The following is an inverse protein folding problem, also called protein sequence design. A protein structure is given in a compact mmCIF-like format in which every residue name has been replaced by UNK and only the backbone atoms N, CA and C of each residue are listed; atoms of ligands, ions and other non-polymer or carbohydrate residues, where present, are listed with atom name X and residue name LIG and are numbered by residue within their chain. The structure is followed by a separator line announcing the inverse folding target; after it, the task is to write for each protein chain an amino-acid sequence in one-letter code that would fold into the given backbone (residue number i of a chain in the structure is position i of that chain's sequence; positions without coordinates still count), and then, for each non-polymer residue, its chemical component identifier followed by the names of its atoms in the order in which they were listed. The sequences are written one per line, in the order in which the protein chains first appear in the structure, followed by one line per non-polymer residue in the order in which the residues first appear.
data_IF_066333645351
#
_entry.id   IF_066333645351
#
_cell.length_a   1.000
_cell.length_b   1.000
_cell.length_c   1.000
_cell.angle_alpha   90.00
_cell.angle_beta   90.00
_cell.angle_gamma   90.00
#
_symmetry.space_group_name_H-M   'P 1'
#
loop_
_entity.id
_entity.type
_entity.pdbx_description
1 polymer ?
#
# COMPACT_ATOMS: atom_id res chain seq x y z
N UNK A 1 -37.17 -14.06 -9.82
CA UNK A 1 -36.00 -14.57 -10.35
C UNK A 1 -35.00 -13.74 -10.42
N UNK A 2 -35.08 -12.58 -10.65
CA UNK A 2 -33.90 -11.90 -11.06
C UNK A 2 -32.79 -12.19 -9.40
N UNK A 3 -33.36 -12.10 -8.47
CA UNK A 3 -32.80 -11.84 -7.10
C UNK A 3 -31.95 -13.12 -6.66
N UNK A 4 -32.25 -14.47 -7.18
CA UNK A 4 -32.20 -15.64 -7.11
C UNK A 4 -30.91 -15.94 -8.02
N UNK A 5 -31.02 -15.70 -9.18
CA UNK A 5 -30.00 -15.87 -10.25
C UNK A 5 -28.88 -14.55 -9.87
N UNK A 6 -29.02 -13.88 -9.32
CA UNK A 6 -27.77 -12.81 -8.60
C UNK A 6 -26.91 -13.44 -7.90
N UNK A 7 -28.29 -14.19 -6.69
CA UNK A 7 -27.75 -15.11 -5.43
C UNK A 7 -26.40 -16.13 -5.68
N UNK A 8 -27.15 -17.24 -7.29
CA UNK A 8 -26.09 -18.38 -7.76
C UNK A 8 -24.98 -17.33 -8.10
N UNK A 9 -25.47 -16.70 -8.93
CA UNK A 9 -24.20 -15.85 -9.65
C UNK A 9 -22.75 -15.69 -8.57
N UNK A 10 -23.32 -14.74 -7.56
CA UNK A 10 -22.43 -14.01 -6.54
C UNK A 10 -21.83 -15.22 -5.93
N UNK A 11 -22.40 -16.66 -5.37
CA UNK A 11 -22.17 -17.56 -4.72
C UNK A 11 -21.13 -18.61 -5.74
N UNK A 12 -21.12 -18.43 -7.00
CA UNK A 12 -19.67 -18.89 -8.39
C UNK A 12 -19.55 -18.16 -8.20
N UNK A 13 -19.36 -16.72 -7.73
CA UNK A 13 -17.83 -15.60 -8.10
C UNK A 13 -16.96 -15.74 -7.14
N UNK A 14 -17.34 -16.18 -5.79
CA UNK A 14 -17.05 -16.35 -4.48
C UNK A 14 -16.32 -17.76 -4.33
N UNK A 15 -16.79 -18.38 -5.08
CA UNK A 15 -16.06 -20.17 -5.06
C UNK A 15 -15.04 -19.55 -5.85
N UNK A 16 -15.05 -19.07 -7.52
CA UNK A 16 -14.02 -19.14 -8.04
C UNK A 16 -13.39 -18.17 -7.57
N UNK A 17 -13.21 -17.17 -6.67
CA UNK A 17 -12.18 -16.16 -6.00
C UNK A 17 -11.46 -17.35 -5.29
N UNK A 18 -12.14 -18.52 -4.18
CA UNK A 18 -11.48 -19.08 -3.38
C UNK A 18 -10.97 -20.16 -4.76
N UNK A 19 -10.82 -20.74 -5.55
CA UNK A 19 -10.52 -21.30 -6.08
C UNK A 19 -9.21 -20.77 -6.65
N UNK A 20 -9.41 -19.91 -7.21
CA UNK A 20 -8.44 -18.69 -7.71
C UNK A 20 -7.16 -18.01 -6.70
N UNK A 21 -7.76 -17.83 -5.56
CA UNK A 21 -6.66 -17.93 -4.28
C UNK A 21 -5.86 -18.95 -4.00
N UNK A 22 -6.38 -20.23 -4.32
CA UNK A 22 -5.69 -21.36 -3.91
C UNK A 22 -4.76 -21.55 -4.79
N UNK A 23 -5.27 -21.55 -5.85
CA UNK A 23 -4.50 -21.70 -7.39
C UNK A 23 -2.90 -20.80 -7.17
N UNK A 24 -3.53 -19.38 -6.90
CA UNK A 24 -1.90 -18.75 -6.61
C UNK A 24 -1.25 -19.09 -5.10
N UNK A 25 -1.79 -19.89 -4.48
CA UNK A 25 -1.11 -20.20 -3.35
C UNK A 25 -0.06 -21.60 -3.98
N UNK A 26 -0.84 -22.39 -4.32
CA UNK A 26 0.27 -23.41 -5.53
C UNK A 26 1.05 -22.78 -6.11
N UNK A 27 0.64 -21.93 -7.12
CA UNK A 27 1.71 -21.24 -8.15
C UNK A 27 2.64 -20.56 -7.18
N UNK A 28 2.88 -19.96 -5.89
CA UNK A 28 3.74 -19.46 -5.06
C UNK A 28 4.53 -20.29 -5.04
N UNK A 29 4.28 -21.82 -4.81
CA UNK A 29 5.26 -22.37 -4.28
C UNK A 29 5.93 -23.41 -5.41
N UNK A 30 5.41 -23.63 -6.58
CA UNK A 30 5.95 -24.36 -7.60
C UNK A 30 5.01 -23.85 -8.93
N UNK A 31 5.55 -22.80 -9.04
CA UNK A 31 5.15 -21.79 -10.96
C UNK A 31 4.88 -22.86 -11.88
N UNK A 32 6.02 -23.22 -11.92
CA UNK A 32 6.10 -24.81 -13.24
C UNK A 32 4.74 -25.76 -13.69
N UNK A 33 4.06 -26.14 -12.47
CA UNK A 33 2.98 -26.57 -12.97
C UNK A 33 1.92 -26.14 -13.45
N UNK A 34 1.82 -24.26 -13.37
CA UNK A 34 1.02 -23.38 -13.80
C UNK A 34 0.92 -22.99 -15.00
N UNK A 35 2.33 -23.18 -15.45
CA UNK A 35 2.78 -22.74 -17.16
C UNK A 35 1.63 -23.03 -18.20
N UNK A 36 1.71 -24.55 -17.99
CA UNK A 36 1.30 -25.07 -19.06
C UNK A 36 -0.78 -23.97 -19.45
N UNK A 37 -1.36 -23.94 -18.24
CA UNK A 37 -2.44 -23.32 -17.73
C UNK A 37 -2.68 -21.91 -18.23
N UNK A 38 -1.64 -21.08 -18.25
CA UNK A 38 -1.56 -19.77 -18.79
C UNK A 38 -2.92 -19.20 -19.46
N UNK A 39 -2.81 -19.91 -20.22
CA UNK A 39 -3.42 -19.51 -21.62
C UNK A 39 -5.10 -19.17 -21.25
N UNK A 40 -5.47 -20.16 -20.39
CA UNK A 40 -7.22 -20.46 -19.78
C UNK A 40 -7.23 -19.28 -18.59
N UNK A 41 -6.79 -18.39 -18.20
CA UNK A 41 -6.10 -17.34 -17.23
C UNK A 41 -6.49 -16.11 -17.93
N UNK A 42 -5.92 -15.77 -19.27
CA UNK A 42 -6.17 -14.70 -20.04
C UNK A 42 -7.34 -14.12 -20.26
N UNK A 43 -8.45 -15.25 -20.46
CA UNK A 43 -9.58 -14.16 -20.70
C UNK A 43 -10.24 -13.58 -19.19
N UNK A 44 -9.59 -13.91 -18.32
CA UNK A 44 -10.85 -13.49 -16.89
C UNK A 44 -10.10 -11.98 -16.85
N UNK A 45 -8.62 -11.86 -17.59
CA UNK A 45 -8.31 -9.78 -17.24
C UNK A 45 -9.35 -9.12 -17.98
N UNK A 46 -10.24 -9.96 -18.97
CA UNK A 46 -11.11 -8.86 -20.04
C UNK A 46 -12.43 -8.77 -19.13
N UNK A 47 -13.05 -9.22 -18.16
CA UNK A 47 -13.57 -8.76 -17.15
C UNK A 47 -14.68 -7.97 -17.02
N UNK A 48 -15.70 -7.48 -16.99
CA UNK A 48 -15.55 -5.70 -16.29
C UNK A 48 -15.94 -6.12 -15.13
N UNK A 49 -15.02 -5.32 -14.42
CA UNK A 49 -15.74 -5.11 -12.53
C UNK A 49 -16.82 -4.41 -12.69
N UNK A 50 -17.94 -5.39 -11.68
CA UNK A 50 -19.18 -4.74 -11.58
C UNK A 50 -19.55 -4.74 -10.51
N UNK A 51 -19.13 -5.98 -9.91
CA UNK A 51 -18.88 -6.77 -8.15
C UNK A 51 -17.54 -6.77 -7.74
N UNK A 52 -17.05 -6.52 -5.99
CA UNK A 52 -15.96 -6.81 -5.23
C UNK A 52 -15.20 -7.63 -5.66
N UNK A 53 -15.82 -9.20 -6.01
CA UNK A 53 -15.26 -10.39 -6.54
C UNK A 53 -14.58 -10.30 -7.93
N UNK A 54 -15.06 -9.76 -8.99
CA UNK A 54 -14.36 -9.22 -9.70
C UNK A 54 -12.64 -8.95 -9.48
N UNK A 55 -12.95 -7.79 -8.99
CA UNK A 55 -11.11 -7.36 -8.21
C UNK A 55 -10.38 -8.06 -7.90
N UNK A 56 -11.06 -9.45 -6.93
CA UNK A 56 -10.24 -10.35 -6.69
C UNK A 56 -9.90 -10.95 -7.42
N UNK A 57 -10.39 -11.66 -8.91
CA UNK A 57 -10.48 -12.45 -9.85
C UNK A 57 -9.12 -11.99 -10.59
N UNK A 58 -9.23 -10.54 -10.80
CA UNK A 58 -8.33 -9.89 -11.70
C UNK A 58 -6.89 -9.83 -10.73
N UNK A 59 -6.90 -9.87 -9.69
CA UNK A 59 -5.46 -9.98 -8.40
C UNK A 59 -4.98 -10.87 -8.64
N UNK A 60 -6.20 -12.27 -8.43
CA UNK A 60 -4.95 -13.32 -8.61
C UNK A 60 -4.81 -13.84 -10.03
N UNK A 61 -5.52 -13.45 -10.83
CA UNK A 61 -5.23 -14.04 -12.46
C UNK A 61 -3.91 -12.68 -12.68
N UNK A 62 -3.75 -12.35 -12.25
CA UNK A 62 -2.37 -10.72 -12.13
C UNK A 62 -1.24 -12.13 -11.62
N UNK A 63 -1.66 -11.79 -10.57
CA UNK A 63 0.07 -12.42 -9.56
C UNK A 63 -0.01 -13.95 -10.18
N UNK A 64 -0.89 -15.22 -10.98
CA UNK A 64 -0.60 -15.92 -11.42
C UNK A 64 0.28 -15.69 -12.33
N UNK A 65 -0.08 -15.05 -13.51
CA UNK A 65 0.61 -14.46 -14.70
C UNK A 65 1.88 -14.15 -14.56
N UNK A 66 1.80 -13.10 -13.72
CA UNK A 66 3.09 -12.59 -12.86
C UNK A 66 4.39 -13.44 -12.65
N UNK A 67 3.79 -14.73 -12.26
CA UNK A 67 5.41 -15.97 -12.32
C UNK A 67 5.34 -17.02 -12.84
N UNK A 68 4.04 -16.99 -13.97
CA UNK A 68 4.01 -18.37 -14.57
C UNK A 68 4.35 -18.04 -16.30
N UNK A 69 3.99 -16.78 -16.73
CA UNK A 69 4.53 -15.81 -17.76
C UNK A 69 6.16 -16.38 -18.40
N UNK A 70 7.00 -15.59 -17.35
CA UNK A 70 8.25 -15.36 -17.26
C UNK A 70 9.31 -16.83 -17.35
N UNK A 71 8.26 -17.99 -17.09
CA UNK A 71 8.30 -19.12 -17.00
C UNK A 71 8.31 -20.10 -18.44
N UNK A 72 7.48 -19.75 -19.22
CA UNK A 72 7.31 -20.11 -20.48
C UNK A 72 8.11 -19.97 -21.89
N UNK A 73 8.39 -21.38 -22.01
CA UNK A 73 9.71 -20.98 -22.79
C UNK A 73 9.37 -20.87 -24.09
N UNK A 74 7.71 -20.66 -24.84
CA UNK A 74 8.07 -19.79 -26.02
C UNK A 74 6.53 -18.75 -25.81
N UNK A 75 6.40 -17.76 -25.26
CA UNK A 75 5.00 -17.14 -25.13
C UNK A 75 5.37 -16.69 -26.62
N UNK A 76 3.65 -16.74 -27.38
CA UNK A 76 3.44 -15.81 -28.62
C UNK A 76 3.68 -14.29 -28.05
N UNK A 77 4.60 -13.86 -28.94
CA UNK A 77 4.96 -12.23 -29.18
C UNK A 77 3.35 -11.97 -29.09
N UNK A 78 2.28 -11.24 -29.66
CA UNK A 78 0.68 -11.80 -29.64
C UNK A 78 0.22 -11.36 -28.22
N UNK A 79 0.53 -13.00 -27.69
CA UNK A 79 -0.15 -13.03 -26.42
C UNK A 79 0.41 -11.98 -25.02
N UNK A 80 2.36 -11.86 -25.05
CA UNK A 80 2.55 -11.08 -24.19
C UNK A 80 1.86 -9.32 -24.83
N UNK A 81 2.37 -8.90 -26.07
CA UNK A 81 1.29 -7.47 -26.14
C UNK A 81 0.46 -7.22 -25.41
N UNK A 82 -0.66 -7.95 -25.69
CA UNK A 82 -1.91 -8.22 -25.36
C UNK A 82 -2.27 -8.03 -23.80
N UNK A 83 -1.08 -8.71 -22.98
CA UNK A 83 -0.66 -9.01 -21.78
C UNK A 83 -0.60 -7.53 -21.12
N UNK A 84 0.51 -6.99 -21.74
CA UNK A 84 0.88 -5.53 -21.38
C UNK A 84 -0.12 -4.87 -21.38
N UNK A 85 -0.74 -4.34 -22.58
CA UNK A 85 -1.70 -3.87 -23.02
C UNK A 85 -2.83 -3.85 -21.68
N UNK A 86 -3.29 -5.09 -20.97
CA UNK A 86 -4.29 -5.41 -20.25
C UNK A 86 -3.60 -4.71 -19.52
N UNK A 87 -2.72 -5.22 -18.56
CA UNK A 87 -1.94 -4.82 -17.71
C UNK A 87 -2.04 -3.12 -17.35
N UNK A 88 -1.69 -2.99 -18.79
CA UNK A 88 -1.23 -0.89 -18.20
C UNK A 88 -2.90 -0.44 -18.31
N UNK A 89 -3.46 -1.37 -18.90
CA UNK A 89 -5.02 -0.62 -19.04
C UNK A 89 -5.72 -0.91 -17.91
N UNK A 90 -5.37 -2.12 -17.36
CA UNK A 90 -6.22 -2.22 -15.62
C UNK A 90 -5.45 -1.30 -14.53
N UNK A 91 -4.18 -0.62 -14.49
CA UNK A 91 -3.74 -0.02 -14.01
C UNK A 91 -4.14 1.43 -13.72
N UNK A 92 -4.37 1.82 -15.17
CA UNK A 92 -5.32 3.43 -15.50
C UNK A 92 -6.71 3.35 -14.76
N UNK A 93 -7.35 2.13 -14.65
CA UNK A 93 -9.26 2.08 -14.67
C UNK A 93 -9.21 1.51 -12.90
N UNK A 94 -8.68 0.61 -12.76
CA UNK A 94 -8.86 -0.18 -11.29
C UNK A 94 -8.32 0.42 -10.40
N UNK A 95 -9.14 -0.12 -9.18
CA UNK A 95 -8.53 0.25 -7.94
C UNK A 95 -7.26 -0.19 -7.20
N UNK A 96 -6.70 0.17 -5.92
CA UNK A 96 -5.61 0.37 -5.40
C UNK A 96 -5.17 -1.26 -5.68
N UNK A 97 -5.71 -2.15 -5.34
CA UNK A 97 -5.37 -3.79 -4.74
C UNK A 97 -5.22 -4.59 -6.69
N UNK A 98 -5.70 -4.05 -7.33
CA UNK A 98 -5.76 -4.37 -8.90
C UNK A 98 -4.70 -3.84 -9.51
N UNK A 99 -4.34 -2.65 -9.03
CA UNK A 99 -3.28 -1.70 -9.96
C UNK A 99 -2.16 -2.12 -8.75
N UNK A 100 -1.90 -2.54 -7.95
CA UNK A 100 -0.52 -3.93 -7.30
C UNK A 100 0.02 -4.65 -7.71
N UNK A 101 -1.01 -5.91 -8.35
CA UNK A 101 -1.20 -7.15 -8.65
C UNK A 101 -0.72 -6.46 -10.49
N UNK A 102 -1.11 -5.70 -10.82
CA UNK A 102 -1.34 -5.40 -12.40
C UNK A 102 0.24 -5.08 -12.77
N UNK A 103 0.92 -3.50 -12.49
CA UNK A 103 2.44 -3.33 -12.11
C UNK A 103 3.28 -3.80 -11.60
N UNK A 104 3.03 -5.26 -10.91
CA UNK A 104 3.91 -6.76 -10.63
C UNK A 104 4.06 -6.86 -11.30
N UNK A 105 3.31 -7.78 -12.58
CA UNK A 105 2.97 -8.68 -13.19
C UNK A 105 3.26 -7.76 -14.63
N UNK A 106 3.14 -6.88 -15.35
CA UNK A 106 3.66 -6.21 -15.99
C UNK A 106 5.36 -5.91 -15.56
N UNK A 107 5.99 -5.32 -14.46
CA UNK A 107 7.21 -5.53 -14.30
C UNK A 107 7.79 -6.72 -14.37
N UNK A 108 7.29 -8.23 -14.35
CA UNK A 108 7.42 -9.23 -14.40
C UNK A 108 7.84 -9.45 -15.67
N UNK A 109 6.83 -9.42 -16.72
CA UNK A 109 6.97 -9.25 -18.13
C UNK A 109 7.53 -8.98 -18.78
N UNK A 110 7.29 -7.39 -19.01
CA UNK A 110 8.72 -6.49 -19.65
C UNK A 110 10.04 -6.76 -19.43
N UNK A 111 10.32 -6.96 -18.03
CA UNK A 111 11.64 -7.29 -17.59
C UNK A 111 12.15 -8.68 -17.74
N UNK A 112 11.22 -9.32 -17.88
CA UNK A 112 12.25 -10.79 -18.17
C UNK A 112 11.83 -11.29 -19.49
N UNK A 113 10.53 -11.39 -20.36
CA UNK A 113 10.06 -11.65 -21.81
C UNK A 113 10.22 -10.67 -22.88
N UNK A 114 9.23 -9.31 -22.49
CA UNK A 114 9.40 -8.35 -24.19
C UNK A 114 10.32 -7.62 -23.88
N UNK A 115 11.11 -6.57 -23.34
CA UNK A 115 11.88 -6.06 -22.42
C UNK A 115 11.08 -4.42 -24.12
N UNK A 116 9.93 -4.29 -23.89
CA UNK A 116 9.12 -3.84 -24.35
C UNK A 116 8.85 -2.37 -23.05
N UNK A 117 10.34 -1.73 -23.01
CA UNK A 117 10.49 -0.48 -22.19
C UNK A 117 9.63 0.73 -22.44
N UNK A 118 9.42 0.82 -23.95
CA UNK A 118 9.02 1.88 -24.12
C UNK A 118 7.22 2.33 -23.80
N UNK A 119 6.31 1.26 -23.90
CA UNK A 119 5.17 1.43 -23.36
C UNK A 119 5.38 1.94 -21.89
N UNK A 120 6.41 1.30 -21.10
CA UNK A 120 6.22 1.19 -19.55
C UNK A 120 6.36 3.11 -19.49
N UNK A 121 7.39 3.42 -20.14
CA UNK A 121 7.46 5.01 -20.62
C UNK A 121 7.04 6.35 -20.80
N UNK A 122 6.55 5.08 -21.31
CA UNK A 122 5.11 6.27 -21.47
C UNK A 122 3.91 6.15 -20.54
N UNK A 123 3.81 5.31 -20.47
CA UNK A 123 3.07 5.27 -19.33
C UNK A 123 2.95 6.15 -17.84
N UNK A 124 4.43 5.77 -17.63
CA UNK A 124 5.32 7.02 -16.68
C UNK A 124 4.92 7.82 -16.72
N UNK A 125 5.26 8.42 -17.81
CA UNK A 125 5.50 9.76 -18.47
C UNK A 125 4.01 10.53 -18.34
N UNK A 126 3.19 10.22 -18.52
CA UNK A 126 1.84 10.60 -18.30
C UNK A 126 1.34 10.71 -17.14
N UNK A 127 1.58 9.73 -16.12
CA UNK A 127 1.33 10.02 -14.64
C UNK A 127 2.59 11.13 -14.17
N UNK A 128 3.43 10.88 -14.64
CA UNK A 128 4.73 12.16 -14.03
C UNK A 128 4.46 13.68 -14.46
N UNK A 129 4.21 13.73 -15.49
CA UNK A 129 4.01 14.88 -16.29
C UNK A 129 2.34 15.49 -15.78
N UNK A 130 1.12 14.59 -15.44
CA UNK A 130 0.39 15.14 -14.63
C UNK A 130 0.81 15.87 -12.86
N UNK A 131 1.74 14.64 -12.21
CA UNK A 131 2.08 14.57 -11.14
C UNK A 131 2.74 16.67 -11.22
N UNK A 132 3.57 16.81 -12.43
CA UNK A 132 4.40 17.91 -12.14
C UNK A 132 3.86 19.32 -12.31
N UNK A 133 2.70 18.95 -13.33
CA UNK A 133 1.98 20.05 -13.22
C UNK A 133 0.98 20.07 -12.04
N UNK A 134 0.56 19.06 -11.22
CA UNK A 134 -0.33 19.42 -10.07
C UNK A 134 0.58 20.07 -9.22
N UNK A 135 1.96 19.56 -8.79
CA UNK A 135 2.96 20.51 -8.09
C UNK A 135 2.94 22.24 -8.37
N UNK A 136 3.14 21.97 -9.44
CA UNK A 136 3.75 23.59 -10.16
C UNK A 136 2.07 24.74 -9.90
N UNK A 137 1.52 23.93 -9.97
CA UNK A 137 -0.24 24.69 -9.53
C UNK A 137 -0.27 24.89 -8.22
N UNK A 138 0.31 24.23 -7.22
CA UNK A 138 0.14 24.16 -5.65
C UNK A 138 1.51 25.30 -4.90
N UNK A 139 2.60 24.80 -5.68
CA UNK A 139 3.34 25.92 -5.33
C UNK A 139 3.19 26.98 -5.91
N UNK A 140 2.92 27.23 -6.65
CA UNK A 140 1.89 29.10 -7.10
C UNK A 140 0.98 29.38 -6.28
N UNK A 141 0.24 28.53 -5.54
CA UNK A 141 -0.99 28.73 -4.89
C UNK A 141 -1.19 27.60 -3.64
N UNK A 142 -0.31 27.97 -2.84
CA UNK A 142 -0.67 26.71 -1.45
C UNK A 142 -2.00 26.70 -0.72
N UNK A 143 -2.60 27.81 -0.75
CA UNK A 143 -3.92 27.38 -0.30
C UNK A 143 -4.86 27.24 -1.52
N UNK A 144 -4.62 26.73 -2.61
CA UNK A 144 -5.73 26.62 -3.64
C UNK A 144 -6.43 24.91 -3.00
N UNK A 145 -7.17 24.99 -3.27
CA UNK A 145 -8.14 23.48 -2.96
C UNK A 145 -8.08 23.07 -4.19
N UNK A 146 -7.48 21.78 -3.69
CA UNK A 146 -7.56 20.86 -4.87
C UNK A 146 -9.30 20.35 -5.09
N UNK A 147 -9.44 20.53 -6.34
CA UNK A 147 -10.96 20.18 -7.16
C UNK A 147 -11.12 19.01 -6.65
N UNK A 148 -12.27 18.27 -6.56
CA UNK A 148 -12.79 16.96 -6.16
C UNK A 148 -12.38 15.76 -7.11
N UNK A 149 -12.93 16.44 -8.57
CA UNK A 149 -12.91 15.90 -9.76
C UNK A 149 -11.15 15.44 -10.00
N UNK A 150 -10.23 16.26 -9.55
CA UNK A 150 -8.49 16.02 -9.81
C UNK A 150 -8.11 15.28 -9.02
N UNK A 151 -8.50 15.55 -7.46
CA UNK A 151 -8.09 14.48 -6.33
C UNK A 151 -7.71 12.90 -6.78
N UNK A 152 -9.06 12.43 -7.67
CA UNK A 152 -8.49 10.80 -7.89
C UNK A 152 -7.45 10.51 -8.61
N UNK A 153 -7.09 11.81 -9.30
CA UNK A 153 -6.10 11.61 -10.54
C UNK A 153 -4.79 11.70 -9.86
N UNK A 154 -4.81 12.67 -8.99
CA UNK A 154 -3.42 13.05 -8.01
C UNK A 154 -3.44 11.66 -7.49
N UNK A 155 -4.05 11.08 -6.15
CA UNK A 155 -3.93 9.88 -5.84
C UNK A 155 -3.47 8.57 -6.45
N UNK A 156 -3.98 8.90 -7.31
CA UNK A 156 -3.28 7.10 -8.24
C UNK A 156 -2.42 7.62 -9.04
N UNK A 157 -2.03 8.88 -9.26
CA UNK A 157 -0.64 9.12 -9.65
C UNK A 157 0.68 9.09 -8.83
N UNK A 158 0.51 10.11 -7.98
CA UNK A 158 1.26 9.50 -6.43
C UNK A 158 1.95 8.16 -6.50
N UNK A 159 0.96 7.38 -5.98
CA UNK A 159 0.97 5.37 -5.84
C UNK A 159 1.31 5.14 -7.08
N UNK A 160 0.71 5.25 -8.32
CA UNK A 160 1.42 4.43 -9.06
C UNK A 160 3.22 5.05 -10.14
N UNK A 161 3.60 5.95 -9.49
CA UNK A 161 4.83 6.17 -9.88
C UNK A 161 5.67 6.05 -9.06
N UNK A 162 5.64 5.55 -7.41
CA UNK A 162 6.38 5.00 -6.63
C UNK A 162 6.18 3.29 -6.89
N UNK A 163 5.18 3.04 -7.61
CA UNK A 163 5.14 1.47 -7.65
C UNK A 163 5.92 1.20 -8.87
N UNK A 164 5.70 1.65 -10.00
CA UNK A 164 6.58 1.92 -11.22
C UNK A 164 7.95 1.82 -11.06
N UNK A 165 8.79 2.68 -10.13
CA UNK A 165 10.03 3.11 -9.88
C UNK A 165 10.23 1.85 -8.83
N UNK A 166 9.62 0.60 -7.98
CA UNK A 166 10.07 -0.59 -6.92
C UNK A 166 10.33 -1.38 -8.27
N UNK A 167 9.49 -1.76 -9.80
CA UNK A 167 9.62 -2.36 -10.19
C UNK A 167 10.07 -2.62 -11.66
N UNK A 168 10.70 -1.33 -12.19
CA UNK A 168 11.61 -0.99 -13.09
C UNK A 168 12.55 0.24 -12.70
N UNK A 169 13.75 0.33 -13.17
CA UNK A 169 14.61 0.76 -13.11
C UNK A 169 14.73 2.24 -13.54
N UNK A 170 15.23 3.10 -12.66
CA UNK A 170 14.89 4.83 -13.32
C UNK A 170 15.82 5.28 -14.39
N UNK A 171 16.47 4.30 -15.31
CA UNK A 171 16.84 4.44 -15.85
C UNK A 171 15.85 4.30 -17.34
N UNK A 172 15.29 3.35 -17.01
CA UNK A 172 14.16 2.98 -17.95
C UNK A 172 12.87 4.55 -18.52
N UNK A 173 13.04 4.92 -17.23
CA UNK A 173 12.28 6.49 -17.99
C UNK A 173 13.05 7.64 -17.97
N UNK A 174 14.12 7.17 -18.10
CA UNK A 174 15.38 8.43 -18.72
C UNK A 174 15.07 8.79 -19.73
N UNK A 175 14.78 10.20 -20.18
CA UNK A 175 15.34 10.79 -21.49
C UNK A 175 16.18 11.31 -21.81
N UNK A 176 16.53 12.64 -20.74
CA UNK A 176 17.79 13.04 -20.93
C UNK A 176 19.12 12.55 -19.81
N UNK A 177 20.19 12.02 -19.81
CA UNK A 177 20.50 11.21 -19.41
C UNK A 177 21.55 12.36 -18.35
N UNK A 178 21.57 13.69 -18.80
CA UNK A 178 21.48 15.06 -17.56
C UNK A 178 20.55 14.53 -16.11
N UNK A 179 19.72 14.55 -16.14
CA UNK A 179 18.51 14.46 -15.39
C UNK A 179 18.19 13.57 -14.57
N UNK A 180 18.60 13.33 -13.08
CA UNK A 180 18.30 11.73 -12.49
C UNK A 180 16.51 12.19 -12.26
N UNK A 181 15.76 10.62 -12.54
CA UNK A 181 14.85 10.43 -12.35
C UNK A 181 14.04 9.97 -11.22
N UNK A 182 15.44 9.26 -10.89
CA UNK A 182 15.04 8.97 -9.55
C UNK A 182 15.04 9.88 -8.52
N UNK A 183 15.52 11.22 -8.85
CA UNK A 183 15.63 12.40 -7.60
C UNK A 183 14.58 13.18 -8.10
N UNK A 184 13.88 13.46 -9.28
CA UNK A 184 13.33 14.49 -9.56
C UNK A 184 11.80 13.72 -9.05
N UNK A 185 11.60 12.11 -8.73
CA UNK A 185 10.44 11.24 -8.47
C UNK A 185 10.50 11.80 -6.68
N UNK A 186 11.72 11.54 -6.16
CA UNK A 186 11.63 11.59 -5.00
C UNK A 186 11.27 13.34 -4.77
N UNK A 187 11.90 14.18 -5.22
CA UNK A 187 11.65 15.62 -4.89
C UNK A 187 10.10 15.29 -4.77
N UNK A 188 9.57 15.33 -6.07
CA UNK A 188 8.03 15.46 -6.04
C UNK A 188 7.41 14.76 -5.37
N UNK A 189 7.83 13.43 -4.34
CA UNK A 189 6.93 13.09 -3.68
C UNK A 189 7.28 13.29 -2.01
N UNK A 190 8.33 14.04 -1.81
CA UNK A 190 8.45 14.61 -0.53
C UNK A 190 7.83 15.83 -0.74
N UNK A 191 7.84 16.87 -1.83
CA UNK A 191 6.77 18.06 -1.60
C UNK A 191 5.57 17.81 -1.61
N UNK A 192 4.41 16.61 -1.81
CA UNK A 192 3.43 15.95 -1.44
C UNK A 192 3.25 15.63 -0.24
N UNK A 193 4.08 14.65 0.65
CA UNK A 193 4.03 14.62 1.53
C UNK A 193 5.12 15.67 2.65
N UNK A 194 5.32 16.80 2.45
CA UNK A 194 5.78 17.86 3.48
C UNK A 194 4.72 19.15 3.17
N UNK A 195 4.13 19.27 2.19
CA UNK A 195 3.33 20.75 1.67
C UNK A 195 2.24 20.59 1.89
N UNK A 196 1.26 19.56 1.48
CA UNK A 196 0.03 19.36 1.08
C UNK A 196 0.09 18.53 2.89
N UNK A 197 -0.37 19.63 3.50
CA UNK A 197 -0.66 19.18 4.95
C UNK A 197 -2.40 18.88 5.35
N UNK A 198 -3.08 19.38 4.26
CA UNK A 198 -4.62 19.42 4.43
C UNK A 198 -5.44 18.57 3.85
N UNK A 199 -4.35 17.13 3.46
CA UNK A 199 -4.87 16.06 2.72
C UNK A 199 -3.95 15.21 2.94
N UNK A 200 -4.46 14.33 4.14
CA UNK A 200 -4.11 13.17 4.48
C UNK A 200 -4.00 12.03 3.78
N UNK A 201 -4.57 12.05 3.14
CA UNK A 201 -4.78 11.02 1.50
C UNK A 201 -3.25 10.91 0.69
N UNK A 202 -3.65 12.12 0.49
CA UNK A 202 -2.29 13.00 -0.44
C UNK A 202 -1.37 12.39 0.04
N UNK A 203 -0.53 12.90 1.46
CA UNK A 203 0.27 12.70 2.24
C UNK A 203 0.60 11.17 2.01
N UNK A 204 -0.65 10.39 2.22
CA UNK A 204 -0.46 8.94 2.63
C UNK A 204 -0.26 8.18 1.48
N UNK A 205 -0.72 8.13 0.14
CA UNK A 205 -0.16 7.81 -0.98
C UNK A 205 1.32 8.54 -1.42
N UNK A 206 1.50 9.58 -1.56
CA UNK A 206 2.88 9.93 -1.79
C UNK A 206 3.91 9.51 -0.55
N UNK A 207 3.68 8.82 0.45
CA UNK A 207 4.21 8.47 1.64
C UNK A 207 4.55 7.09 1.16
N UNK A 208 3.59 6.14 0.60
CA UNK A 208 3.71 5.11 -0.01
C UNK A 208 4.31 4.61 -0.89
N UNK A 209 3.98 5.88 -2.03
CA UNK A 209 5.01 5.83 -3.29
C UNK A 209 6.92 6.39 -2.56
N UNK A 210 7.01 6.80 -2.08
CA UNK A 210 8.65 6.94 -1.18
C UNK A 210 9.20 5.94 -0.55
N UNK A 211 8.19 4.97 0.03
CA UNK A 211 8.34 3.34 0.38
C UNK A 211 8.78 2.77 -0.38
N UNK A 212 7.90 2.68 -1.66
CA UNK A 212 8.19 1.63 -2.98
C UNK A 212 9.77 2.10 -3.79
N UNK A 213 9.71 3.19 -4.09
CA UNK A 213 10.88 4.27 -4.42
C UNK A 213 12.20 3.56 -3.70
N UNK A 214 12.34 3.35 -2.21
CA UNK A 214 13.19 3.12 -0.99
C UNK A 214 13.34 1.80 -1.38
N UNK A 215 12.38 0.98 -1.47
CA UNK A 215 12.53 -0.45 -1.61
C UNK A 215 13.69 -0.66 -2.64
N UNK A 216 13.59 -0.14 -3.95
CA UNK A 216 14.97 -0.84 -5.06
C UNK A 216 15.98 0.41 -4.80
N UNK A 217 16.09 2.15 -4.15
CA UNK A 217 17.31 2.64 -3.84
C UNK A 217 17.23 2.81 -2.66
N UNK A 218 17.59 1.86 -1.59
CA UNK A 218 18.03 2.06 -0.56
C UNK A 218 18.90 3.38 0.19
N UNK A 219 19.79 4.20 -0.84
CA UNK A 219 20.66 4.91 -0.73
C UNK A 219 19.14 5.77 0.20
N UNK A 220 18.33 6.21 -0.67
CA UNK A 220 17.17 7.86 -0.04
C UNK A 220 16.69 7.27 1.16
N UNK A 221 16.59 6.21 1.48
CA UNK A 221 16.65 5.95 2.97
C UNK A 221 17.26 6.36 4.30
N UNK A 222 18.59 6.47 3.58
CA UNK A 222 19.67 6.79 4.42
C UNK A 222 19.98 8.02 3.89
N UNK A 223 18.83 8.68 3.11
CA UNK A 223 19.37 10.31 2.80
C UNK A 223 19.02 11.06 4.40
N UNK A 224 19.12 12.43 4.49
CA UNK A 224 19.32 13.38 5.15
C UNK A 224 17.54 13.39 5.39
N UNK A 225 17.36 14.31 4.34
CA UNK A 225 15.58 14.36 4.29
C UNK A 225 14.58 13.61 4.49
N UNK A 226 14.88 12.48 3.86
CA UNK A 226 13.95 11.29 4.14
C UNK A 226 13.67 10.80 5.75
N UNK A 227 15.04 10.34 5.99
CA UNK A 227 15.27 10.22 7.51
C UNK A 227 14.87 11.04 8.33
N UNK A 228 15.69 12.26 8.52
CA UNK A 228 15.10 13.29 9.40
C UNK A 228 13.30 13.24 9.56
N UNK A 229 12.62 13.46 8.02
CA UNK A 229 11.44 13.15 8.19
C UNK A 229 10.68 12.48 8.88
N UNK A 230 10.92 11.15 8.72
CA UNK A 230 10.36 10.27 9.08
C UNK A 230 10.52 9.69 10.91
N UNK A 231 11.82 10.10 11.10
CA UNK A 231 12.10 10.74 12.86
C UNK A 231 11.39 11.32 13.59
N UNK A 232 11.21 12.83 12.77
CA UNK A 232 10.21 13.72 13.27
C UNK A 232 9.13 13.37 13.52
N UNK A 233 8.38 12.69 12.46
CA UNK A 233 6.55 11.90 12.31
C UNK A 233 6.75 10.80 13.70
N UNK A 234 7.71 9.96 13.53
CA UNK A 234 7.29 8.91 14.16
C UNK A 234 7.50 9.58 16.02
N UNK A 235 8.62 10.38 16.17
CA UNK A 235 9.29 10.81 17.36
C UNK A 235 7.61 12.15 17.70
N UNK A 236 6.47 12.46 17.25
CA UNK A 236 5.62 13.31 17.56
C UNK A 236 4.64 12.49 18.32
N UNK A 237 4.41 13.51 19.37
CA UNK A 237 3.44 13.16 20.67
C UNK A 237 2.07 11.99 19.93
N UNK A 238 2.02 11.11 20.35
CA UNK A 238 0.68 10.55 19.62
C UNK A 238 0.46 9.18 19.31
N UNK A 239 1.09 8.17 20.13
CA UNK A 239 1.35 6.73 20.42
C UNK A 239 0.19 6.63 21.43
N UNK A 240 -0.52 6.13 21.46
CA UNK A 240 -1.18 5.18 22.53
C UNK A 240 -0.12 4.56 23.07
N UNK A 241 0.06 4.27 24.60
CA UNK A 241 0.98 3.42 24.94
C UNK A 241 0.84 1.72 24.61
N UNK A 242 -0.26 1.59 24.01
CA UNK A 242 -0.70 0.28 23.56
C UNK A 242 0.21 -0.28 22.76
N UNK A 243 0.29 0.51 21.53
CA UNK A 243 0.94 0.30 20.36
C UNK A 243 2.79 -0.26 20.71
N UNK A 244 3.17 0.38 21.06
CA UNK A 244 4.48 0.20 22.38
C UNK A 244 4.17 -1.27 22.78
N UNK A 245 3.38 -1.91 23.52
CA UNK A 245 2.91 -3.19 24.22
C UNK A 245 2.81 -4.28 23.14
N UNK A 246 2.07 -3.45 21.53
CA UNK A 246 1.74 -4.82 20.63
C UNK A 246 3.09 -5.03 20.21
N UNK A 247 4.06 -3.58 19.67
CA UNK A 247 5.67 -4.56 19.20
C UNK A 247 6.62 -4.65 19.99
N UNK A 248 6.82 -4.75 21.84
CA UNK A 248 7.18 -5.31 22.48
C UNK A 248 6.65 -6.92 22.21
N UNK A 249 5.49 -7.26 22.37
CA UNK A 249 4.75 -7.98 22.32
C UNK A 249 5.54 -9.21 20.89
N UNK A 250 5.37 -8.77 19.52
CA UNK A 250 5.67 -9.15 18.64
C UNK A 250 7.58 -9.17 18.87
N UNK A 251 7.88 -8.32 19.23
CA UNK A 251 9.51 -8.50 19.29
C UNK A 251 9.95 -9.51 20.41
N UNK A 252 9.10 -10.08 21.00
CA UNK A 252 9.69 -11.06 22.07
C UNK A 252 9.04 -12.47 22.03
N UNK A 253 8.35 -12.59 20.70
CA UNK A 253 7.78 -14.09 20.26
C UNK A 253 8.88 -14.50 19.29
N UNK A 254 9.98 -13.89 18.76
CA UNK A 254 11.15 -14.79 17.97
C UNK A 254 12.25 -15.11 18.54
N UNK A 255 12.41 -14.77 19.63
CA UNK A 255 13.52 -15.57 20.18
C UNK A 255 13.26 -16.20 21.31
N UNK A 256 13.24 -17.51 21.21
CA UNK A 256 13.22 -18.50 22.47
C UNK A 256 13.61 -20.13 21.59
N UNK A 257 14.81 -21.06 21.78
CA UNK A 257 14.69 -21.99 21.40
C UNK A 257 14.06 -22.90 22.89
N UNK A 258 13.38 -24.02 22.01
CA UNK A 258 12.92 -25.12 22.71
C UNK A 258 12.62 -25.98 23.73
N UNK A 259 11.85 -25.81 24.26
CA UNK A 259 11.48 -27.47 25.17
C UNK A 259 11.79 -27.65 26.63
N UNK A 260 10.79 -27.98 27.66
CA UNK A 260 10.58 -29.00 28.80
C UNK A 260 11.51 -28.78 29.96
N UNK A 261 10.82 -28.73 31.31
CA UNK A 261 9.91 -29.69 31.63
C UNK A 261 8.98 -29.18 33.08
N UNK A 262 7.87 -29.36 33.41
CA UNK A 262 6.57 -29.97 34.24
C UNK A 262 6.27 -28.78 35.26
N UNK A 263 5.48 -28.71 35.93
CA UNK A 263 4.26 -28.96 35.91
C UNK A 263 3.39 -28.72 37.34
N UNK A 264 2.22 -28.27 37.02
CA UNK A 264 1.52 -28.74 38.16
C UNK A 264 0.73 -27.10 39.14
N UNK A 265 -0.45 -27.00 39.72
CA UNK A 265 -1.19 -26.74 40.18
C UNK A 265 -1.76 -25.50 40.73
N UNK A 266 -3.27 -25.23 40.64
CA UNK A 266 -3.69 -24.81 41.26
C UNK A 266 -4.38 -25.14 42.30
N UNK A 267 -5.00 -24.63 43.54
CA UNK A 267 -6.17 -23.69 43.15
C UNK A 267 -6.39 -22.42 44.51
N UNK A 268 -7.45 -21.87 44.09
CA UNK A 268 -8.40 -21.09 44.66
C UNK A 268 -7.94 -20.70 46.13
N UNK A 269 -8.37 -19.39 46.69
CA UNK A 269 -9.44 -18.85 47.69
C UNK A 269 -9.89 -17.54 47.70
N UNK A 270 -11.16 -16.86 47.89
CA UNK A 270 -11.45 -15.90 48.66
C UNK A 270 -11.53 -14.10 48.12
N UNK A 271 -13.14 -14.06 47.84
CA UNK A 271 -13.64 -13.15 48.62
C UNK A 271 -13.11 -11.97 49.38
N UNK A 272 -13.49 -11.11 49.42
CA UNK A 272 -14.58 -10.36 49.94
C UNK A 272 -14.84 -8.64 49.67
N UNK A 273 -16.40 -8.17 49.81
CA UNK A 273 -16.12 -6.78 50.34
C UNK A 273 -16.38 -5.02 49.40
N UNK A 274 -17.26 -4.62 49.30
CA UNK A 274 -17.79 -4.16 48.63
C UNK A 274 -18.13 -3.12 50.38
N UNK A 275 -18.20 -1.60 50.04
CA UNK A 275 -18.78 -0.16 50.31
C UNK A 275 -18.88 0.89 49.58
N UNK A 276 -20.27 0.60 49.34
CA UNK A 276 -20.69 1.78 49.15
C UNK A 276 -21.11 3.38 49.67
N UNK A 277 -20.50 4.57 49.94
CA UNK A 277 -21.17 5.81 50.56
C UNK A 277 -21.63 6.89 48.99
N UNK A 278 -23.11 7.12 49.35
CA UNK A 278 -23.86 8.33 48.41
C UNK A 278 -23.73 9.36 49.12
N UNK A 279 -24.26 10.51 48.76
CA UNK A 279 -24.86 12.13 49.25
C UNK A 279 -24.23 12.99 49.30
N UNK A 280 -24.17 14.46 49.07
CA UNK A 280 -24.94 14.80 48.33
C UNK A 280 -24.65 16.48 48.57
N UNK A 281 -25.10 17.23 47.56
CA UNK A 281 -25.71 18.72 47.75
C UNK A 281 -25.57 19.85 46.98
N UNK A 282 -26.38 20.75 46.32
CA UNK A 282 -26.95 21.33 45.19
C UNK A 282 -26.21 22.95 45.56
N UNK A 283 -25.79 23.73 44.65
CA UNK A 283 -26.48 25.04 44.67
C UNK A 283 -26.07 25.34 43.00
N UNK A 284 -27.06 26.34 42.76
CA UNK A 284 -26.87 27.05 41.72
C UNK A 284 -26.52 28.91 41.43
N UNK A 285 -25.82 29.44 40.79
CA UNK A 285 -26.23 30.90 40.06
C UNK A 285 -25.51 31.18 39.08
N UNK A 286 -26.23 31.58 37.77
CA UNK A 286 -26.18 32.53 37.04
C UNK A 286 -25.40 33.15 36.13
N UNK A 287 -24.75 33.39 34.81
CA UNK A 287 -24.63 33.59 33.71
C UNK A 287 -23.54 35.09 33.93
N UNK A 288 -22.39 35.37 33.32
CA UNK A 288 -22.15 36.43 32.83
C UNK A 288 -21.25 35.90 31.21
N UNK A 289 -21.33 36.74 30.18
CA UNK A 289 -20.96 36.34 28.96
C UNK A 289 -19.71 36.66 28.61
N UNK A 290 -18.96 36.15 28.25
CA UNK A 290 -18.26 36.20 26.99
C UNK A 290 -17.64 35.13 26.04
N UNK A 291 -17.69 35.34 24.17
CA UNK A 291 -17.63 34.29 23.81
C UNK A 291 -15.90 34.12 23.26
N UNK A 292 -16.14 32.45 23.47
CA UNK A 292 -14.80 32.22 23.81
C UNK A 292 -15.29 30.61 22.90
N UNK A 293 -14.71 30.18 21.88
CA UNK A 293 -15.18 29.03 20.96
C UNK A 293 -14.96 27.56 22.26
N UNK A 294 -16.45 27.02 22.39
CA UNK A 294 -16.55 26.05 23.04
C UNK A 294 -15.69 24.74 23.17
N UNK A 295 -14.90 24.66 24.19
CA UNK A 295 -14.15 23.71 24.91
C UNK A 295 -14.10 22.63 23.94
N UNK A 296 -15.22 22.00 23.59
CA UNK A 296 -15.62 20.70 22.66
C UNK A 296 -15.08 20.84 21.06
N UNK A 297 -14.69 22.05 20.51
CA UNK A 297 -14.32 21.88 19.60
C UNK A 297 -13.17 21.84 19.00
N UNK A 298 -12.47 22.33 20.06
CA UNK A 298 -10.59 22.18 20.35
C UNK A 298 -10.07 20.42 20.81
N UNK A 299 -10.64 19.77 21.52
CA UNK A 299 -10.61 18.85 21.83
C UNK A 299 -11.08 17.83 20.21
N UNK A 300 -12.00 18.17 19.73
CA UNK A 300 -12.28 17.13 18.49
C UNK A 300 -10.75 17.53 17.33
N UNK A 301 -10.90 18.82 17.50
CA UNK A 301 -9.59 19.04 16.39
C UNK A 301 -8.38 18.52 16.76
N UNK A 302 -8.05 18.98 18.13
CA UNK A 302 -7.04 18.12 18.80
C UNK A 302 -7.07 16.64 18.60
N UNK A 303 -8.36 15.78 18.61
CA UNK A 303 -8.36 13.76 18.35
C UNK A 303 -8.28 13.95 17.15
N UNK A 304 -8.85 14.69 16.37
CA UNK A 304 -8.74 14.26 14.63
C UNK A 304 -6.98 14.41 14.32
N UNK A 305 -6.43 15.37 14.57
CA UNK A 305 -5.02 15.68 14.26
C UNK A 305 -4.19 14.78 14.46
N UNK A 306 -4.78 14.09 16.18
CA UNK A 306 -3.79 12.76 16.22
C UNK A 306 -4.08 11.53 15.70
N UNK A 307 -5.16 11.56 15.03
CA UNK A 307 -5.73 10.22 14.55
C UNK A 307 -4.63 10.30 13.09
N UNK A 308 -5.14 11.54 12.51
CA UNK A 308 -4.21 11.48 11.40
C UNK A 308 -2.54 11.09 11.64
N UNK A 309 -1.89 11.74 12.39
CA UNK A 309 -0.93 11.44 12.56
C UNK A 309 -0.36 9.90 12.66
N UNK A 310 -1.30 9.29 13.85
CA UNK A 310 -1.20 7.91 13.48
C UNK A 310 -1.11 7.15 12.43
N UNK A 311 -1.80 7.67 11.54
CA UNK A 311 -2.62 7.03 10.04
C UNK A 311 -0.62 7.20 9.42
N UNK A 312 -0.04 8.17 9.74
CA UNK A 312 0.85 8.94 8.59
C UNK A 312 2.11 7.69 9.27
N UNK A 313 2.24 7.26 10.66
CA UNK A 313 3.11 6.72 11.16
C UNK A 313 2.94 5.29 10.55
N UNK A 314 1.38 4.99 10.43
CA UNK A 314 1.23 3.23 10.28
C UNK A 314 1.90 2.92 8.75
N UNK A 315 1.76 4.27 7.90
CA UNK A 315 2.65 4.34 6.57
C UNK A 315 4.09 4.13 6.71
N UNK A 316 4.40 4.92 7.25
CA UNK A 316 6.00 4.80 7.32
C UNK A 316 6.22 3.52 8.65
N UNK A 317 5.87 2.85 9.05
CA UNK A 317 6.18 1.57 9.66
C UNK A 317 5.81 -0.11 8.54
N UNK A 318 4.89 0.55 7.96
CA UNK A 318 4.56 -0.10 7.18
C UNK A 318 5.86 -0.07 5.54
N UNK A 319 6.01 1.19 5.52
CA UNK A 319 7.46 1.28 4.75
C UNK A 319 8.18 0.58 4.85
N UNK A 320 8.95 0.71 6.11
CA UNK A 320 10.39 0.32 6.60
C UNK A 320 10.05 -1.38 6.88
N UNK A 321 9.05 -1.88 7.14
CA UNK A 321 8.46 -2.89 7.54
C UNK A 321 9.08 -4.07 5.92
N UNK A 322 8.52 -3.37 4.32
CA UNK A 322 8.32 -4.16 3.40
C UNK A 322 9.90 -3.66 2.94
N UNK A 323 10.36 -2.50 3.56
CA UNK A 323 11.82 -2.70 2.87
C UNK A 323 13.21 -3.32 3.38
N UNK A 324 12.69 -3.88 4.57
CA UNK A 324 13.14 -5.00 5.47
C UNK A 324 13.23 -6.23 5.03
N UNK A 325 11.59 -6.77 4.55
CA UNK A 325 11.25 -8.16 4.15
C UNK A 325 12.22 -8.20 2.90
N UNK A 326 12.44 -7.05 2.00
CA UNK A 326 12.71 -7.26 0.54
C UNK A 326 13.99 -7.07 0.99
N UNK A 327 14.93 -7.11 1.45
CA UNK A 327 16.35 -7.31 1.76
C UNK A 327 16.64 -8.43 2.38
N UNK A 328 16.22 -9.27 3.17
CA UNK A 328 15.82 -10.28 3.83
C UNK A 328 15.28 -11.58 2.61
N UNK A 329 14.96 -10.98 1.63
CA UNK A 329 14.08 -11.79 0.51
C UNK A 329 15.49 -11.82 -0.46
N UNK A 330 16.37 -10.95 -0.69
CA UNK A 330 17.43 -11.08 -1.44
C UNK A 330 18.42 -11.52 -0.81
N UNK A 331 18.96 -11.17 0.36
CA UNK A 331 19.81 -12.25 0.60
C UNK A 331 19.83 -13.59 0.98
N UNK A 332 18.33 -14.21 0.95
CA UNK A 332 18.03 -15.41 0.94
C UNK A 332 18.46 -15.83 -0.54
N UNK A 333 17.88 -14.96 -1.66
CA UNK A 333 18.19 -15.42 -2.95
C UNK A 333 19.72 -15.35 -3.89
N UNK A 334 20.31 -14.66 -2.74
CA UNK A 334 21.91 -14.32 -3.23
C UNK A 334 22.63 -15.72 -2.24
N UNK A 335 22.32 -16.23 -0.91
CA UNK A 335 22.53 -17.16 -0.63
C UNK A 335 22.56 -18.98 -1.38
N UNK A 336 21.02 -18.85 -1.71
CA UNK A 336 21.04 -20.04 -2.56
C UNK A 336 21.60 -20.32 -4.05
N UNK A 337 22.01 -19.04 -4.67
CA UNK A 337 22.72 -19.18 -5.61
C UNK A 337 24.17 -19.51 -5.03
N UNK A 338 24.70 -20.04 -4.42
CA UNK A 338 26.27 -20.06 -3.70
C UNK A 338 26.22 -21.38 -3.71
#
# INVERSE_FOLDING_TARGET
MDTLITEISSQSNQRLVACLATLHLFTKIRPELMVQHTMLLTPYLTIRCKEPADSHILHYVARILEVTVPLMEHPSESMVAQLEEDMVRLTLRHGKMVLESCVACLGAVVNRVSKNYTLVRDCFSRFFTALTRFRQDLASDPERKISASMRPSILRALFTIGLLCKYFDADVFQTDPRLSIRDQVFDTLMFFTEQVKTDLEMRKKALSGLGFLCTRHHELLCGHRLCRFYHDLLRSPGMPQSAYDIYRANSKKSIRPSDLVDATSAPEDETENAEKRESDDCTQSQDDSNLLPSVSEVDKQATEQQEAILELKCVVLGNLLTFFLEEEKRMLEADAKC
#
